data_IF_876533754876
#
_entry.id   IF_876533754876
#
_cell.length_a   1.000
_cell.length_b   1.000
_cell.length_c   1.000
_cell.angle_alpha   90.00
_cell.angle_beta   90.00
_cell.angle_gamma   90.00
#
_symmetry.space_group_name_H-M   'P 1'
#
loop_
_entity.id
_entity.type
_entity.pdbx_description
1 polymer ?
#
# COMPACT_ATOMS: atom_id res chain seq x y z
N UNK A 1 12.92 -0.19 -14.28
CA UNK A 1 12.30 -0.07 -13.21
C UNK A 1 11.40 -1.21 -12.68
N UNK A 2 11.35 -1.40 -11.06
CA UNK A 2 10.63 -2.02 -9.99
C UNK A 2 10.14 -0.69 -9.05
N UNK A 3 9.14 -1.51 -8.48
CA UNK A 3 8.60 -0.43 -7.70
C UNK A 3 7.71 -1.74 -6.69
N UNK A 4 7.17 -1.16 -5.30
CA UNK A 4 6.39 -2.11 -4.59
C UNK A 4 5.49 -1.65 -4.49
N UNK A 5 4.14 -2.00 -4.05
CA UNK A 5 2.91 -1.42 -3.82
C UNK A 5 2.28 -2.29 -2.44
N UNK A 6 1.66 -1.60 -1.74
CA UNK A 6 1.37 -2.31 -0.11
C UNK A 6 0.07 -2.11 -0.19
N UNK A 7 -0.86 -3.22 0.10
CA UNK A 7 -2.00 -3.08 0.66
C UNK A 7 -1.44 -3.19 2.24
N UNK A 8 -1.91 -2.27 2.98
CA UNK A 8 -1.31 -2.01 4.71
C UNK A 8 -2.95 -2.64 5.47
N UNK A 9 -2.12 -3.59 6.37
CA UNK A 9 -3.41 -4.09 7.08
C UNK A 9 -2.90 -3.63 8.65
N UNK A 10 -4.24 -3.11 9.50
CA UNK A 10 -3.77 -2.99 10.51
C UNK A 10 -4.37 -4.74 11.53
N UNK A 11 -3.48 -5.34 12.14
CA UNK A 11 -3.29 -6.55 12.45
C UNK A 11 -4.70 -6.75 13.08
N UNK A 12 -4.74 -5.73 14.21
CA UNK A 12 -6.18 -5.68 15.16
C UNK A 12 -7.31 -5.51 15.03
N UNK A 13 -7.53 -4.64 13.81
CA UNK A 13 -8.90 -4.79 13.21
C UNK A 13 -9.16 -4.99 11.88
N UNK A 14 -8.22 -5.25 10.90
CA UNK A 14 -8.34 -5.97 9.72
C UNK A 14 -8.84 -4.73 8.61
N UNK A 15 -8.61 -3.55 9.16
CA UNK A 15 -9.06 -2.05 7.99
C UNK A 15 -7.39 -1.48 7.85
N UNK A 16 -7.76 -1.43 6.45
CA UNK A 16 -6.95 -1.22 5.24
C UNK A 16 -6.72 0.27 5.30
N UNK A 17 -5.44 0.71 5.50
CA UNK A 17 -4.69 2.19 5.19
C UNK A 17 -4.80 2.74 3.47
N UNK A 18 -5.61 3.41 3.39
CA UNK A 18 -5.33 4.38 2.18
C UNK A 18 -4.63 5.91 2.60
N UNK A 19 -4.02 6.51 1.70
CA UNK A 19 -3.57 7.76 1.70
C UNK A 19 -3.64 8.50 0.76
N UNK A 20 -3.72 9.91 0.85
CA UNK A 20 -3.57 10.99 -0.33
C UNK A 20 -2.34 11.63 -0.11
N UNK A 21 -1.84 11.67 -1.37
CA UNK A 21 -0.22 12.45 -1.36
C UNK A 21 -0.46 13.16 -2.78
N UNK A 22 0.15 14.52 -2.40
CA UNK A 22 1.04 15.66 -3.70
C UNK A 22 -0.23 16.11 -3.87
N UNK A 23 -1.30 16.47 -3.41
CA UNK A 23 -2.20 17.60 -3.51
C UNK A 23 -3.24 16.60 -4.55
N UNK A 24 -3.18 15.55 -4.60
CA UNK A 24 -4.01 14.80 -5.07
C UNK A 24 -5.45 14.14 -4.36
N UNK A 25 -6.63 13.92 -4.56
CA UNK A 25 -7.92 14.19 -4.05
C UNK A 25 -8.15 12.59 -3.51
N UNK A 26 -7.34 12.32 -4.28
CA UNK A 26 -7.46 10.23 -4.40
C UNK A 26 -6.92 9.64 -3.63
N UNK A 27 -7.95 7.94 -3.17
CA UNK A 27 -7.14 7.68 -2.59
C UNK A 27 -6.55 6.55 -3.18
N UNK A 28 -4.94 6.03 -2.53
CA UNK A 28 -4.11 5.20 -3.29
C UNK A 28 -3.62 4.50 -2.19
N UNK A 29 -2.89 3.37 -2.50
CA UNK A 29 -2.26 2.34 -1.60
C UNK A 29 -0.63 2.99 -1.19
N UNK A 30 0.32 2.55 -0.02
CA UNK A 30 1.29 3.11 -0.30
C UNK A 30 2.27 2.93 -1.30
N UNK A 31 3.17 3.01 -1.86
CA UNK A 31 4.09 2.84 -2.60
C UNK A 31 5.46 3.55 -2.92
N UNK A 32 6.55 2.61 -3.71
CA UNK A 32 7.60 3.04 -4.09
C UNK A 32 8.41 2.63 -4.69
N UNK A 33 9.48 2.79 -5.35
CA UNK A 33 10.76 2.80 -6.07
C UNK A 33 11.49 1.61 -5.09
N UNK A 34 12.03 0.44 -5.83
CA UNK A 34 13.03 -0.69 -5.12
C UNK A 34 14.51 0.10 -5.35
N UNK A 35 15.30 0.53 -4.63
CA UNK A 35 16.62 1.04 -4.69
C UNK A 35 17.09 0.18 -4.70
N UNK A 36 18.45 0.68 -5.62
CA UNK A 36 19.47 -0.29 -6.52
C UNK A 36 20.36 -1.41 -5.57
N UNK A 37 20.10 -2.43 -5.27
CA UNK A 37 20.76 -3.21 -4.31
C UNK A 37 19.74 -3.75 -3.40
N UNK A 38 18.48 -3.38 -2.79
CA UNK A 38 17.53 -3.40 -2.62
C UNK A 38 16.71 -4.65 -2.78
N UNK A 39 16.38 -5.77 -1.57
CA UNK A 39 15.54 -6.62 -1.82
C UNK A 39 13.78 -5.72 -1.66
N UNK A 40 12.72 -6.84 -2.77
CA UNK A 40 11.32 -5.94 -2.96
C UNK A 40 10.79 -6.46 -1.53
N UNK A 41 11.28 -7.33 -0.44
CA UNK A 41 10.77 -7.11 0.96
C UNK A 41 11.38 -6.01 1.76
N UNK A 42 12.50 -5.63 1.31
CA UNK A 42 13.22 -4.48 2.38
C UNK A 42 13.01 -3.09 1.52
N UNK A 43 12.78 -3.30 0.51
CA UNK A 43 11.54 -1.49 -0.14
C UNK A 43 10.58 -1.87 1.12
N UNK A 44 9.87 -2.75 0.67
CA UNK A 44 8.25 -2.79 1.38
C UNK A 44 8.25 -1.69 3.00
N UNK A 45 9.15 -2.16 3.68
CA UNK A 45 9.32 -2.43 4.89
C UNK A 45 9.52 -0.32 4.97
N UNK A 46 10.83 -0.19 4.32
CA UNK A 46 11.28 1.24 4.35
C UNK A 46 10.51 2.14 4.15
N UNK A 47 9.46 1.86 2.62
CA UNK A 47 8.53 2.78 2.03
C UNK A 47 6.70 2.98 3.61
N UNK A 48 7.02 1.29 3.98
CA UNK A 48 5.65 1.80 4.77
C UNK A 48 6.83 2.78 6.33
N UNK A 49 7.87 2.73 6.81
CA UNK A 49 8.28 3.15 7.91
C UNK A 49 8.78 4.89 7.51
N UNK A 50 9.19 5.28 5.74
CA UNK A 50 9.37 6.69 5.73
C UNK A 50 7.93 7.32 5.56
N UNK A 51 7.23 6.71 5.19
CA UNK A 51 5.29 6.95 4.55
C UNK A 51 4.94 7.49 5.57
N UNK A 52 4.72 6.43 6.95
CA UNK A 52 3.91 6.42 7.60
C UNK A 52 3.95 6.55 8.49
N UNK A 53 5.67 5.91 9.27
CA UNK A 53 6.33 6.07 10.69
C UNK A 53 5.86 4.48 11.17
N UNK A 54 5.06 3.78 10.59
CA UNK A 54 5.04 2.35 11.17
C UNK A 54 5.99 1.14 10.90
N UNK A 55 6.49 0.54 11.54
CA UNK A 55 7.29 -0.93 11.34
C UNK A 55 6.18 -1.62 10.77
N UNK A 56 6.61 -2.71 10.72
CA UNK A 56 5.73 -3.54 9.65
C UNK A 56 6.04 -5.26 10.58
N UNK A 57 4.94 -5.88 10.42
CA UNK A 57 4.77 -7.08 11.43
C UNK A 57 5.51 -8.26 10.19
N UNK A 58 4.16 -8.78 9.87
CA UNK A 58 4.18 -10.12 8.92
C UNK A 58 3.94 -8.99 7.49
N UNK A 59 4.40 -9.75 6.29
CA UNK A 59 4.52 -9.08 4.81
C UNK A 59 4.06 -10.78 4.30
N UNK A 60 3.70 -10.38 3.11
CA UNK A 60 2.66 -11.65 1.89
C UNK A 60 2.89 -10.68 0.79
N UNK A 61 4.02 -11.73 -0.31
CA UNK A 61 4.12 -11.41 -1.95
C UNK A 61 2.83 -11.58 -2.47
N UNK A 62 1.56 -10.52 -3.17
CA UNK A 62 0.81 -11.01 -3.66
C UNK A 62 0.81 -11.44 -4.94
N UNK A 63 1.43 -10.58 -6.15
CA UNK A 63 1.30 -10.26 -7.20
C UNK A 63 2.47 -9.27 -8.34
N UNK A 64 2.77 -9.77 -9.27
CA UNK A 64 3.36 -8.53 -9.93
C UNK A 64 2.47 -7.99 -11.12
N UNK A 65 2.58 -6.86 -11.57
CA UNK A 65 1.96 -6.41 -12.95
C UNK A 65 2.87 -5.53 -13.00
N UNK A 66 2.80 -5.48 -14.47
CA UNK A 66 3.53 -4.37 -15.37
C UNK A 66 2.82 -3.04 -15.75
N UNK A 67 3.70 -1.76 -15.03
CA UNK A 67 2.88 -0.78 -15.24
C UNK A 67 3.73 -0.34 -16.53
N UNK A 68 3.09 -0.04 -17.90
CA UNK A 68 3.84 0.31 -19.10
C UNK A 68 4.17 2.27 -19.03
N UNK A 69 2.68 2.61 -18.57
CA UNK A 69 3.18 4.18 -18.93
C UNK A 69 4.52 4.75 -17.97
N UNK A 70 5.06 3.92 -17.06
CA UNK A 70 6.43 4.03 -16.48
C UNK A 70 7.46 3.32 -16.52
N UNK A 71 6.98 2.15 -17.25
CA UNK A 71 7.79 0.92 -17.52
C UNK A 71 8.22 0.28 -16.15
N UNK A 72 7.39 0.07 -15.52
CA UNK A 72 7.74 0.00 -13.91
C UNK A 72 7.02 -1.52 -13.76
N UNK A 73 7.63 -2.46 -13.38
CA UNK A 73 7.61 -4.11 -12.84
C UNK A 73 6.92 -3.73 -11.29
N UNK A 74 5.79 -3.87 -11.00
CA UNK A 74 4.99 -3.67 -9.98
C UNK A 74 4.44 -4.70 -9.14
N UNK A 75 5.48 -4.66 -8.02
CA UNK A 75 5.04 -6.03 -6.91
C UNK A 75 4.52 -5.43 -5.90
N UNK A 76 3.42 -6.26 -5.93
CA UNK A 76 2.09 -5.88 -4.58
C UNK A 76 2.30 -6.72 -3.48
N UNK A 77 2.69 -6.53 -2.22
CA UNK A 77 2.34 -7.38 -1.02
C UNK A 77 1.52 -6.58 -0.19
N UNK A 78 0.95 -7.47 0.95
CA UNK A 78 0.33 -7.26 2.02
C UNK A 78 1.16 -7.13 3.04
N UNK A 79 1.28 -6.12 3.32
CA UNK A 79 1.83 -6.11 5.02
C UNK A 79 0.66 -5.66 6.09
N UNK A 80 1.20 -6.69 7.31
CA UNK A 80 0.40 -6.10 8.48
C UNK A 80 1.23 -5.38 9.61
N UNK A 81 0.30 -4.71 10.17
CA UNK A 81 1.51 -3.13 11.01
C UNK A 81 0.53 -4.21 12.52
N UNK A 82 1.06 -3.96 13.58
CA UNK A 82 0.67 -4.28 14.68
C UNK A 82 0.48 -2.96 15.84
N UNK A 83 0.94 -2.14 15.11
CA UNK A 83 0.90 -0.85 16.00
C UNK A 83 -0.08 0.62 14.90
N UNK A 84 -1.14 0.08 14.72
CA UNK A 84 -1.32 1.11 13.82
C UNK A 84 -1.91 2.62 14.15
N UNK A 85 -2.20 2.85 15.36
CA UNK A 85 -2.14 3.85 16.18
C UNK A 85 -1.14 4.66 16.23
N UNK A 86 -0.08 4.19 15.92
CA UNK A 86 1.04 5.05 16.04
C UNK A 86 1.84 6.05 14.51
N UNK A 87 0.85 5.56 13.82
CA UNK A 87 0.65 6.58 12.38
C UNK A 87 1.15 7.46 12.63
N UNK A 88 2.18 8.08 11.79
CA UNK A 88 2.90 9.31 11.83
C UNK A 88 3.13 9.38 10.11
N UNK A 89 2.25 10.39 9.18
CA UNK A 89 3.01 10.39 7.68
C UNK A 89 3.78 11.69 7.83
N UNK A 90 4.70 11.21 6.32
CA UNK A 90 5.36 12.32 6.50
C UNK A 90 5.14 13.34 5.71
N UNK A 91 5.83 14.13 5.21
CA UNK A 91 5.01 15.42 4.31
C UNK A 91 4.66 15.32 2.81
N UNK A 92 4.87 14.03 2.24
CA UNK A 92 4.25 13.86 1.05
C UNK A 92 3.08 13.02 1.18
N UNK A 93 2.46 12.97 2.12
CA UNK A 93 1.44 12.19 3.00
C UNK A 93 0.28 13.29 2.88
N UNK A 94 -0.77 13.65 2.35
CA UNK A 94 -1.25 14.53 2.83
C UNK A 94 -3.07 14.19 3.61
N UNK A 95 -3.18 13.07 3.13
CA UNK A 95 -4.28 12.44 4.04
C UNK A 95 -4.37 10.91 4.34
N UNK A 96 -4.38 10.33 5.62
CA UNK A 96 -4.57 8.83 5.57
C UNK A 96 -5.93 8.51 6.04
N UNK A 97 -6.33 7.91 5.98
CA UNK A 97 -7.19 6.81 6.97
C UNK A 97 -7.28 5.24 6.76
N UNK A 98 -7.87 4.90 7.68
CA UNK A 98 -8.33 3.31 7.83
C UNK A 98 -9.40 2.99 7.60
N UNK A 99 -9.90 2.29 6.49
CA UNK A 99 -11.00 1.98 6.04
C UNK A 99 -11.01 0.17 6.04
N UNK A 100 -12.41 -0.04 6.32
CA UNK A 100 -12.95 -1.21 6.52
C UNK A 100 -12.14 -1.83 5.25
N UNK A 101 -12.76 -3.01 4.89
CA UNK A 101 -12.61 -3.91 3.48
C UNK A 101 -13.64 -3.00 2.69
N UNK A 102 -14.54 -3.25 2.72
CA UNK A 102 -15.88 -2.83 2.26
C UNK A 102 -15.71 -1.19 1.73
N UNK A 103 -15.58 -0.17 2.43
CA UNK A 103 -14.97 0.85 2.61
C UNK A 103 -13.47 1.25 1.48
N UNK A 104 -12.68 0.18 1.76
CA UNK A 104 -11.65 0.79 1.37
C UNK A 104 -11.34 0.38 -0.51
N UNK A 105 -12.63 -0.99 -0.25
CA UNK A 105 -12.80 -0.96 -1.91
C UNK A 105 -13.64 0.64 -2.93
N UNK A 106 -14.25 0.87 -1.86
CA UNK A 106 -15.44 1.74 -2.37
C UNK A 106 -14.41 3.30 -2.55
N UNK A 107 -13.28 3.78 -1.87
CA UNK A 107 -12.84 5.23 -1.46
C UNK A 107 -11.68 5.11 -2.35
N UNK A 108 -11.09 3.90 -2.80
CA UNK A 108 -9.70 3.78 -3.91
C UNK A 108 -10.21 4.44 -5.24
N UNK A 109 -9.05 4.96 -5.19
CA UNK A 109 -9.35 5.60 -6.55
C UNK A 109 -9.38 4.45 -7.84
N UNK A 110 -10.67 4.69 -8.62
CA UNK A 110 -11.01 3.50 -9.52
C UNK A 110 -10.27 3.70 -10.91
N UNK A 111 -10.71 2.38 -11.55
CA UNK A 111 -9.61 2.08 -12.96
C UNK A 111 -8.31 2.69 -12.41
N UNK A 112 -7.60 2.47 -11.32
CA UNK A 112 -6.31 2.90 -11.34
C UNK A 112 -5.74 1.01 -10.70
N UNK A 113 -3.81 0.99 -11.26
CA UNK A 113 -3.12 -0.07 -10.79
C UNK A 113 -3.74 -0.49 -9.19
N UNK A 114 -3.81 0.18 -8.34
CA UNK A 114 -3.85 0.28 -6.88
C UNK A 114 -5.30 -0.45 -6.60
N UNK A 115 -6.37 -0.22 -7.29
CA UNK A 115 -7.75 -0.86 -7.18
C UNK A 115 -7.66 -2.13 -7.55
N UNK A 116 -6.75 -2.07 -8.89
CA UNK A 116 -6.23 -3.41 -9.40
C UNK A 116 -6.16 -4.40 -8.53
N UNK A 117 -4.87 -3.83 -7.57
CA UNK A 117 -4.46 -4.82 -6.92
C UNK A 117 -5.09 -5.14 -5.83
N UNK A 118 -5.64 -3.95 -4.97
CA UNK A 118 -6.64 -4.29 -3.56
C UNK A 118 -7.55 -4.98 -3.86
N UNK A 119 -8.40 -5.33 -5.31
CA UNK A 119 -9.82 -5.98 -5.28
C UNK A 119 -9.92 -7.31 -5.72
N UNK A 120 -8.70 -7.52 -6.30
CA UNK A 120 -7.84 -8.98 -6.24
C UNK A 120 -7.62 -9.53 -5.02
N UNK A 121 -6.86 -8.78 -4.28
CA UNK A 121 -6.48 -9.21 -2.65
C UNK A 121 -8.13 -9.32 -2.30
N UNK A 122 -8.85 -8.24 -2.27
CA UNK A 122 -10.12 -8.72 -1.16
C UNK A 122 -10.84 -9.89 -1.65
N UNK A 123 -11.03 -9.71 -2.78
CA UNK A 123 -11.65 -11.56 -3.53
C UNK A 123 -10.93 -12.32 -3.40
N UNK A 124 -9.78 -12.38 -3.20
CA UNK A 124 -9.07 -13.88 -3.05
C UNK A 124 -9.01 -14.14 -1.61
N UNK A 125 -9.31 -13.13 -0.38
CA UNK A 125 -9.54 -13.11 1.07
C UNK A 125 -11.21 -13.25 0.98
N UNK A 126 -11.89 -13.09 0.37
CA UNK A 126 -13.30 -13.42 0.72
C UNK A 126 -14.23 -12.02 1.00
N UNK A 127 -13.03 -10.91 0.67
CA UNK A 127 -13.36 -9.86 1.64
C UNK A 127 -14.63 -8.76 0.39
#
# INVERSE_FOLDING_TARGET
>A
NAAVSMIVVDENTGRILLIQQYGRPSYILVAGYINRGESAEAAVRREILEETGLHTGRIHFNRTRFFEPSNTLMCNFTAFVPDAERIHVNREVDRFRWFSPEDARANIRPNSLAAAFLDAWLDENGL
#
